data_IF_536755917959
#
_entry.id   IF_536755917959
#
_cell.length_a   1.000
_cell.length_b   1.000
_cell.length_c   1.000
_cell.angle_alpha   90.00
_cell.angle_beta   90.00
_cell.angle_gamma   90.00
#
_symmetry.space_group_name_H-M   'P 1'
#
loop_
_entity.id
_entity.type
_entity.pdbx_description
1 polymer ?
#
# COMPACT_ATOMS: atom_id res chain seq x y z
N UNK A 1 -13.18 -13.80 9.19
CA UNK A 1 -12.24 -13.64 8.21
C UNK A 1 -11.34 -13.16 7.91
N UNK A 2 -10.07 -14.14 7.44
CA UNK A 2 -8.32 -13.46 7.79
C UNK A 2 -8.63 -12.61 6.14
N UNK A 3 -7.77 -11.59 5.95
CA UNK A 3 -7.26 -11.22 4.89
C UNK A 3 -6.41 -11.96 3.97
N UNK A 4 -6.03 -10.99 2.89
CA UNK A 4 -5.62 -11.78 1.73
C UNK A 4 -4.16 -10.36 1.25
N UNK A 5 -3.34 -11.00 0.78
CA UNK A 5 -2.91 -9.90 -0.85
C UNK A 5 -1.97 -10.73 -2.04
N UNK A 6 -2.24 -10.16 -2.82
CA UNK A 6 -1.52 -10.31 -4.33
C UNK A 6 -1.08 -9.40 -4.68
N UNK A 7 -0.15 -9.94 -5.32
CA UNK A 7 1.05 -8.67 -6.20
C UNK A 7 0.77 -8.79 -7.60
N UNK A 8 1.37 -7.54 -8.20
CA UNK A 8 1.97 -7.69 -9.59
C UNK A 8 2.52 -6.47 -9.61
N UNK A 9 3.76 -5.86 -10.69
CA UNK A 9 3.91 -5.46 -11.00
C UNK A 9 3.80 -4.86 -12.27
N UNK A 10 3.33 -2.73 -12.60
CA UNK A 10 3.33 -2.63 -13.60
C UNK A 10 4.31 -0.92 -13.93
N UNK A 11 5.13 -1.28 -15.14
CA UNK A 11 5.93 -0.27 -15.57
C UNK A 11 6.74 0.22 -14.30
N UNK A 12 7.37 -0.63 -13.40
CA UNK A 12 8.51 -0.24 -11.71
C UNK A 12 7.59 0.43 -11.16
N UNK A 13 6.05 -0.09 -10.85
CA UNK A 13 5.56 -0.01 -9.79
C UNK A 13 4.77 -1.42 -9.44
N UNK A 14 5.35 -1.53 -8.48
CA UNK A 14 5.19 -2.46 -7.19
C UNK A 14 3.34 -2.40 -6.42
N UNK A 15 2.69 -3.80 -6.84
CA UNK A 15 0.93 -3.34 -6.90
C UNK A 15 1.27 -4.33 -5.40
N UNK A 16 0.62 -3.93 -3.68
CA UNK A 16 0.00 -4.60 -3.60
C UNK A 16 -1.66 -4.70 -3.29
N UNK A 17 -2.03 -5.89 -3.60
CA UNK A 17 -3.67 -5.71 -3.92
C UNK A 17 -4.40 -6.23 -2.73
N UNK A 18 -4.78 -5.74 -1.37
CA UNK A 18 -5.26 -5.97 -0.53
C UNK A 18 -6.92 -6.68 -0.14
N UNK A 19 -6.92 -8.00 0.42
CA UNK A 19 -8.46 -8.15 0.18
C UNK A 19 -8.93 -8.76 1.65
N UNK A 20 -10.17 -8.20 1.85
CA UNK A 20 -10.59 -8.46 3.37
C UNK A 20 -10.23 -7.87 4.59
N UNK A 21 -10.14 -8.26 5.34
CA UNK A 21 -9.72 -7.35 6.86
C UNK A 21 -7.74 -8.28 6.68
N UNK A 22 -7.15 -6.94 7.06
CA UNK A 22 -6.09 -6.86 7.21
C UNK A 22 -5.40 -6.93 8.75
N UNK A 23 -4.68 -8.27 8.84
CA UNK A 23 -4.21 -8.07 10.35
C UNK A 23 -3.12 -7.94 10.08
N UNK A 24 -1.82 -8.37 11.36
CA UNK A 24 -0.59 -8.84 11.53
C UNK A 24 -0.09 -10.15 10.46
N UNK A 25 -0.87 -11.00 10.10
CA UNK A 25 -0.85 -12.12 9.48
C UNK A 25 0.09 -11.81 7.79
N UNK A 26 -1.18 -10.96 7.77
CA UNK A 26 -1.07 -10.18 6.10
C UNK A 26 0.29 -9.03 5.93
N UNK A 27 -0.12 -8.32 7.17
CA UNK A 27 0.80 -7.28 6.95
C UNK A 27 2.46 -7.49 6.68
N UNK A 28 2.78 -8.99 7.60
CA UNK A 28 4.21 -9.81 7.20
C UNK A 28 4.60 -10.10 6.24
N UNK A 29 3.12 -10.47 5.27
CA UNK A 29 3.62 -10.98 4.22
C UNK A 29 3.72 -9.91 3.17
N UNK A 30 3.34 -9.30 2.93
CA UNK A 30 3.78 -7.80 1.94
C UNK A 30 5.18 -7.16 2.64
N UNK A 31 4.95 -6.70 4.22
CA UNK A 31 6.66 -6.49 4.08
C UNK A 31 7.85 -6.99 3.53
N UNK A 32 7.57 -8.45 4.14
CA UNK A 32 9.01 -9.16 3.56
C UNK A 32 8.68 -9.14 1.92
N UNK A 33 7.35 -8.78 1.38
CA UNK A 33 7.89 -9.12 -0.03
C UNK A 33 8.09 -7.80 -0.50
N UNK A 34 8.09 -6.47 -0.24
CA UNK A 34 8.46 -4.54 -0.04
C UNK A 34 9.66 -5.08 -0.18
N UNK A 35 10.50 -5.83 0.83
CA UNK A 35 11.85 -5.60 1.45
C UNK A 35 12.63 -6.50 -0.27
N UNK A 36 11.92 -7.79 -0.06
CA UNK A 36 12.21 -8.49 -1.61
C UNK A 36 12.44 -7.83 -2.97
N UNK A 37 11.52 -6.53 -3.23
CA UNK A 37 11.07 -6.15 -4.24
C UNK A 37 11.99 -4.62 -4.29
N UNK A 38 12.32 -3.93 -3.19
CA UNK A 38 13.31 -3.26 -2.85
C UNK A 38 14.41 -3.63 -3.11
N UNK A 39 14.70 -4.44 -2.92
CA UNK A 39 16.73 -5.19 -3.28
C UNK A 39 16.57 -5.13 -4.39
N UNK A 40 15.35 -6.07 -5.21
CA UNK A 40 14.96 -5.42 -6.70
C UNK A 40 15.43 -4.66 -7.57
N UNK A 41 15.28 -3.55 -7.31
CA UNK A 41 15.13 -2.17 -7.17
C UNK A 41 14.42 -1.38 -7.11
N UNK A 42 12.81 -2.30 -6.77
CA UNK A 42 11.46 -1.46 -6.89
C UNK A 42 11.95 -0.27 -6.12
N UNK A 43 11.47 1.38 -6.49
CA UNK A 43 10.93 2.21 -5.49
C UNK A 43 9.63 2.63 -5.48
N UNK A 44 9.09 2.06 -6.60
CA UNK A 44 7.69 3.09 -6.09
C UNK A 44 6.09 1.44 -6.08
N UNK A 45 5.45 2.09 -4.91
CA UNK A 45 4.91 0.83 -4.30
C UNK A 45 3.20 1.42 -4.29
N UNK A 46 2.77 0.76 -4.75
CA UNK A 46 1.46 1.04 -4.34
C UNK A 46 0.05 -0.20 -3.89
N UNK A 47 -0.53 0.53 -2.78
CA UNK A 47 -1.66 -0.47 -1.79
C UNK A 47 -2.77 -0.25 -2.37
N UNK A 48 -3.30 -1.03 -3.11
CA UNK A 48 -5.09 -1.13 -3.44
C UNK A 48 -5.98 -1.43 -2.37
N UNK A 49 -6.29 -0.83 -1.72
CA UNK A 49 -7.78 -1.43 -0.99
C UNK A 49 -8.59 -1.46 -1.98
N UNK A 50 -9.18 -1.40 -2.70
CA UNK A 50 -10.45 -1.30 -3.79
C UNK A 50 -11.27 -2.85 -2.62
N UNK A 51 -10.76 -3.62 -1.86
CA UNK A 51 -11.48 -5.13 -1.43
C UNK A 51 -11.26 -5.28 -0.48
N UNK A 52 -10.60 -4.34 0.48
CA UNK A 52 -9.95 -4.10 1.59
C UNK A 52 -11.79 -4.00 3.15
N UNK A 53 -11.73 -5.04 3.85
CA UNK A 53 -13.21 -4.62 4.38
C UNK A 53 -12.80 -3.94 6.02
N UNK A 54 -11.13 -4.20 6.60
CA UNK A 54 -11.02 -3.17 7.44
C UNK A 54 -9.36 -3.31 7.96
N UNK A 55 -8.81 -2.70 8.40
CA UNK A 55 -7.15 -3.38 8.96
C UNK A 55 -7.26 -2.47 9.99
N UNK A 56 -6.23 -3.50 10.74
CA UNK A 56 -6.31 -3.43 12.45
C UNK A 56 -4.97 -2.51 12.47
N UNK A 57 -4.76 -2.10 14.02
CA UNK A 57 -4.19 -1.04 14.38
C UNK A 57 -2.33 -1.63 14.56
N UNK A 58 -2.17 -2.74 14.71
CA UNK A 58 -0.88 -3.46 14.54
C UNK A 58 -0.01 -3.94 12.93
N UNK A 59 -1.53 -3.80 11.98
CA UNK A 59 -0.96 -4.10 10.24
C UNK A 59 -0.70 -2.60 9.92
N UNK A 60 -1.48 -1.36 10.60
CA UNK A 60 -1.20 -0.24 10.32
C UNK A 60 0.12 0.23 10.92
N UNK A 61 0.10 -0.38 11.97
CA UNK A 61 1.85 0.19 12.64
C UNK A 61 2.78 -0.09 11.48
N UNK A 62 2.70 -1.54 11.12
CA UNK A 62 3.60 -2.15 9.99
C UNK A 62 3.83 -1.35 8.89
N UNK A 63 2.97 -1.02 8.42
CA UNK A 63 2.81 -0.40 6.99
C UNK A 63 3.62 0.85 7.27
N UNK A 64 3.25 1.75 8.20
CA UNK A 64 3.86 2.44 8.76
C UNK A 64 5.61 2.69 8.86
N UNK A 65 5.90 1.36 9.41
CA UNK A 65 7.57 1.44 9.59
C UNK A 65 7.61 0.80 8.18
N UNK A 66 7.55 0.34 7.77
CA UNK A 66 7.46 0.02 6.01
C UNK A 66 7.91 0.99 5.51
N UNK A 67 6.11 2.29 5.63
CA UNK A 67 6.99 3.55 4.54
C UNK A 67 8.03 4.12 4.77
N UNK A 68 8.19 4.11 5.89
CA UNK A 68 9.68 4.95 6.66
C UNK A 68 10.90 4.33 6.53
N UNK A 69 11.09 3.21 6.18
CA UNK A 69 12.14 2.68 5.64
C UNK A 69 12.64 3.05 4.31
N UNK A 70 11.61 3.31 3.57
CA UNK A 70 11.90 3.96 1.89
C UNK A 70 11.77 5.17 1.53
N UNK A 71 11.35 6.48 3.02
CA UNK A 71 10.74 7.46 2.55
C UNK A 71 11.96 8.00 2.11
N UNK A 72 13.13 7.81 2.76
CA UNK A 72 14.35 8.89 2.55
C UNK A 72 15.01 8.98 1.21
N UNK A 73 14.67 8.15 0.42
CA UNK A 73 15.44 7.75 -0.59
C UNK A 73 14.24 8.84 -2.20
N UNK A 74 15.21 9.44 -2.89
CA UNK A 74 15.32 10.67 -3.51
C UNK A 74 14.30 9.74 -4.67
N UNK A 75 14.42 8.63 -5.11
CA UNK A 75 13.40 8.15 -6.42
C UNK A 75 11.85 7.07 -5.91
N UNK A 76 12.03 6.89 -4.83
CA UNK A 76 10.89 6.75 -3.81
C UNK A 76 9.25 6.65 -3.94
N UNK A 77 8.65 5.92 -4.04
CA UNK A 77 7.19 6.92 -3.89
C UNK A 77 5.49 5.65 -3.54
N UNK A 78 5.35 6.00 -2.23
CA UNK A 78 4.60 5.51 -1.95
C UNK A 78 3.31 5.73 -2.17
N UNK A 79 1.96 4.79 -2.55
CA UNK A 79 0.88 5.12 -3.23
C UNK A 79 -0.20 4.22 -2.49
N UNK A 80 -1.39 5.04 -2.24
CA UNK A 80 -2.65 4.15 -2.00
C UNK A 80 -3.81 4.49 -2.58
N UNK A 81 -4.55 3.62 -2.88
CA UNK A 81 -5.78 4.14 -3.37
C UNK A 81 -7.02 3.46 -2.84
N UNK A 82 -8.14 3.90 -3.37
CA UNK A 82 -9.86 3.54 -3.09
C UNK A 82 -10.22 2.59 -1.28
N UNK A 83 -9.07 3.61 -0.55
CA UNK A 83 -9.21 3.64 1.20
C UNK A 83 -10.73 3.26 1.43
N UNK A 84 -11.72 2.62 1.39
CA UNK A 84 -12.83 2.97 2.84
C UNK A 84 -12.84 3.90 3.48
N UNK A 85 -13.96 4.63 3.77
CA UNK A 85 -13.90 5.33 4.64
C UNK A 85 -13.87 5.12 6.44
N UNK A 86 -14.41 3.87 6.24
CA UNK A 86 -14.04 3.31 7.90
C UNK A 86 -12.13 3.15 7.75
N UNK A 87 -11.74 3.05 7.00
CA UNK A 87 -10.07 2.65 7.17
C UNK A 87 -9.64 3.84 7.67
N UNK A 88 -9.99 4.72 6.45
CA UNK A 88 -9.44 6.43 6.11
C UNK A 88 -8.82 7.02 7.53
N UNK A 89 -9.97 6.70 8.81
CA UNK A 89 -9.47 7.41 9.91
C UNK A 89 -8.45 7.03 9.98
N UNK A 90 -8.25 5.89 10.79
CA UNK A 90 -6.87 5.09 11.03
C UNK A 90 -5.73 5.09 10.40
N UNK A 91 -5.58 5.43 8.98
CA UNK A 91 -4.54 6.08 8.15
C UNK A 91 -4.14 7.50 8.23
N UNK A 92 -4.62 8.04 8.41
CA UNK A 92 -4.75 9.51 9.23
C UNK A 92 -4.27 9.53 10.16
N UNK A 93 -4.59 9.29 11.18
CA UNK A 93 -4.45 9.18 12.23
C UNK A 93 -3.20 8.78 12.52
N UNK A 94 -2.70 7.73 12.79
CA UNK A 94 -1.22 7.53 12.60
C UNK A 94 -0.17 8.48 11.71
N UNK A 95 -0.87 9.23 10.87
CA UNK A 95 -0.14 10.19 9.54
C UNK A 95 0.45 9.20 8.60
N UNK A 96 0.16 8.16 8.19
CA UNK A 96 0.62 7.39 6.89
C UNK A 96 -0.06 8.35 6.00
N UNK A 97 -0.89 9.14 5.88
CA UNK A 97 -1.73 9.78 4.13
C UNK A 97 -0.26 11.55 4.38
N UNK A 98 0.75 11.23 5.55
CA UNK A 98 1.18 12.07 4.99
C UNK A 98 2.71 11.56 4.37
N UNK A 99 2.88 10.48 4.02
CA UNK A 99 4.19 10.01 3.60
C UNK A 99 3.44 9.37 2.35
N UNK A 100 2.15 8.91 2.04
CA UNK A 100 1.77 8.36 0.70
C UNK A 100 0.68 9.12 -0.29
N UNK A 101 1.28 9.25 -1.19
CA UNK A 101 -0.18 10.02 -1.75
C UNK A 101 -1.37 9.29 -2.06
N UNK A 102 -2.32 9.75 -1.75
CA UNK A 102 -4.07 9.20 -1.47
C UNK A 102 -4.68 9.35 -3.52
N UNK A 103 -4.93 8.50 -3.54
CA UNK A 103 -6.25 8.42 -4.78
C UNK A 103 -7.55 7.44 -4.41
N UNK A 104 -8.24 8.39 -5.62
CA UNK A 104 -9.96 7.91 -4.77
C UNK A 104 -10.12 6.67 -5.33
N UNK A 105 -9.11 6.27 -6.58
CA UNK A 105 -9.81 4.52 -7.19
C UNK A 105 -8.40 3.96 -7.81
N UNK A 106 -8.35 2.86 -8.05
CA UNK A 106 -7.28 2.57 -8.98
C UNK A 106 -7.16 2.62 -10.37
N UNK A 107 -8.60 3.33 -10.91
CA UNK A 107 -8.28 4.06 -12.11
C UNK A 107 -7.85 5.51 -12.20
N UNK A 108 -8.15 5.97 -11.25
CA UNK A 108 -7.63 7.55 -11.03
C UNK A 108 -6.00 7.31 -10.46
N UNK A 109 -5.52 6.37 -9.93
CA UNK A 109 -3.85 5.92 -9.58
C UNK A 109 -3.42 5.44 -10.65
N UNK A 110 -3.68 5.00 -11.35
CA UNK A 110 -3.56 4.22 -12.92
C UNK A 110 -3.10 5.93 -14.04
N UNK A 111 -3.66 6.39 -14.00
CA UNK A 111 -3.84 7.92 -14.58
C UNK A 111 -3.08 9.12 -14.54
N UNK A 112 -3.18 9.24 -12.64
CA UNK A 112 -1.66 9.67 -12.20
C UNK A 112 -0.97 9.40 -12.75
N UNK A 113 -0.38 8.47 -12.31
CA UNK A 113 1.25 7.36 -12.57
C UNK A 113 1.27 6.94 -14.18
N UNK A 114 0.65 7.62 -14.65
CA UNK A 114 0.51 7.04 -16.28
C UNK A 114 0.88 5.97 -16.77
N UNK A 115 0.14 4.72 -16.07
CA UNK A 115 0.14 3.43 -16.41
C UNK A 115 -1.20 3.32 -16.40
N UNK A 116 -1.27 2.27 -17.25
CA UNK A 116 -2.86 1.32 -16.93
C UNK A 116 -3.17 0.19 -15.75
N UNK A 117 -3.93 0.51 -15.07
CA UNK A 117 -4.23 -0.73 -13.79
C UNK A 117 -5.76 -0.94 -13.62
N UNK A 118 -6.21 -0.52 -14.16
CA UNK A 118 -7.68 -0.79 -14.60
C UNK A 118 -8.18 -2.57 -15.02
#
# INVERSE_FOLDING_TARGET
MSGSVSYRTVNNIFIFALDGYIEKSVSELFIDEFRRQWQNGIRRFLFDFTRVTMINSVALAEVLEMVSEGIGESDSGFYVCAVPEKCHWGLSAIGLLNYMTEYSSLEEAGNELGVKLG
#
